data_IF_023057292255
#
_entry.id   IF_023057292255
#
_cell.length_a   1.000
_cell.length_b   1.000
_cell.length_c   1.000
_cell.angle_alpha   90.00
_cell.angle_beta   90.00
_cell.angle_gamma   90.00
#
_symmetry.space_group_name_H-M   'P 1'
#
loop_
_entity.id
_entity.type
_entity.pdbx_description
1 polymer ?
#
# COMPACT_ATOMS: atom_id res chain seq x y z
N UNK A 1 -3.34 1.69 -22.89
CA UNK A 1 -2.16 2.51 -21.99
C UNK A 1 -3.36 2.53 -20.53
N UNK A 2 -2.60 2.23 -19.29
CA UNK A 2 -2.86 2.97 -18.18
C UNK A 2 -1.85 4.34 -17.96
N UNK A 3 -2.64 5.25 -17.63
CA UNK A 3 -1.89 7.16 -17.81
C UNK A 3 -1.87 7.49 -16.39
N UNK A 4 -0.02 6.63 -16.46
CA UNK A 4 0.28 6.43 -14.91
C UNK A 4 0.50 7.70 -14.18
N UNK A 5 0.40 8.87 -15.05
CA UNK A 5 0.48 10.40 -14.42
C UNK A 5 -1.18 10.98 -13.97
N UNK A 6 -2.07 9.89 -14.26
CA UNK A 6 -3.56 10.14 -13.48
C UNK A 6 -3.49 10.28 -11.91
N UNK A 7 -4.22 11.15 -11.66
CA UNK A 7 -4.25 11.45 -10.05
C UNK A 7 -5.21 10.11 -9.66
N UNK A 8 -5.25 9.49 -8.45
CA UNK A 8 -6.39 8.57 -7.88
C UNK A 8 -6.56 8.92 -6.54
N UNK A 9 -7.44 8.07 -6.14
CA UNK A 9 -8.22 7.82 -4.81
C UNK A 9 -7.46 7.80 -3.56
N UNK A 10 -6.75 8.82 -2.72
CA UNK A 10 -6.10 8.42 -1.72
C UNK A 10 -6.74 8.41 -0.24
N UNK A 11 -6.38 7.33 1.00
CA UNK A 11 -6.82 6.82 1.71
C UNK A 11 -6.10 8.23 2.67
N UNK A 12 -6.65 9.31 3.54
CA UNK A 12 -5.93 10.17 4.47
C UNK A 12 -6.25 9.63 5.49
N UNK A 13 -7.32 9.20 6.10
CA UNK A 13 -8.32 8.70 7.13
C UNK A 13 -7.51 8.22 7.79
N UNK A 14 -6.70 7.72 9.10
CA UNK A 14 -6.18 6.87 10.11
C UNK A 14 -6.83 5.44 10.37
N UNK A 15 -8.59 6.26 10.65
CA UNK A 15 -9.20 5.41 10.75
C UNK A 15 -9.60 4.17 9.61
N UNK A 16 -9.83 4.37 8.68
CA UNK A 16 -9.83 3.91 7.24
C UNK A 16 -8.85 3.34 7.40
N UNK A 17 -7.85 3.16 7.26
CA UNK A 17 -6.25 2.42 7.19
C UNK A 17 -6.45 1.53 8.12
N UNK A 18 -6.96 1.81 9.61
CA UNK A 18 -7.36 0.81 10.62
C UNK A 18 -7.98 -0.23 10.37
N UNK A 19 -9.33 -0.01 9.80
CA UNK A 19 -10.05 -0.89 9.44
C UNK A 19 -9.45 -1.68 8.14
N UNK A 20 -9.08 -1.32 7.29
CA UNK A 20 -8.47 -1.92 6.29
C UNK A 20 -7.37 -3.15 6.64
N UNK A 21 -6.36 -2.70 7.56
CA UNK A 21 -6.02 -2.82 8.11
C UNK A 21 -6.38 -4.58 9.16
N UNK A 22 -7.25 -3.95 9.65
CA UNK A 22 -7.88 -5.58 10.15
C UNK A 22 -8.81 -6.11 9.67
N UNK A 23 -9.26 -5.95 8.26
CA UNK A 23 -10.13 -7.07 7.68
C UNK A 23 -9.26 -7.58 7.06
N UNK A 24 -8.04 -6.89 6.57
CA UNK A 24 -6.83 -8.08 5.91
C UNK A 24 -6.06 -9.16 6.55
N UNK A 25 -6.01 -8.57 7.71
CA UNK A 25 -5.62 -8.81 9.13
C UNK A 25 -6.27 -10.31 9.31
N UNK A 26 -7.55 -10.04 9.09
CA UNK A 26 -8.34 -11.24 9.55
C UNK A 26 -8.74 -12.79 8.46
N UNK A 27 -8.61 -12.02 7.24
CA UNK A 27 -8.67 -12.21 6.11
C UNK A 27 -7.19 -13.48 5.85
N UNK A 28 -6.39 -12.70 6.23
CA UNK A 28 -5.39 -13.37 6.16
C UNK A 28 -4.93 -15.27 6.88
N UNK A 29 -5.19 -15.01 8.36
CA UNK A 29 -5.32 -15.90 9.17
C UNK A 29 -6.68 -17.08 9.07
N UNK A 30 -7.38 -16.77 8.09
CA UNK A 30 -8.96 -17.62 7.61
C UNK A 30 -8.60 -17.99 6.21
N UNK A 31 -7.39 -17.16 5.54
CA UNK A 31 -7.34 -18.21 4.35
C UNK A 31 -6.04 -19.03 4.39
N UNK A 32 -5.24 -19.02 5.64
CA UNK A 32 -4.04 -19.89 6.35
C UNK A 32 -4.88 -21.25 6.65
N UNK A 33 -5.65 -20.84 7.43
CA UNK A 33 -6.69 -22.07 7.89
C UNK A 33 -7.61 -22.98 7.27
N UNK A 34 -8.25 -21.96 6.10
CA UNK A 34 -8.99 -23.19 5.29
C UNK A 34 -8.37 -23.61 4.13
N UNK A 35 -7.10 -22.65 3.33
CA UNK A 35 -6.19 -23.50 2.11
C UNK A 35 -5.34 -24.77 3.19
N UNK A 36 -5.21 -24.32 4.52
CA UNK A 36 -4.67 -25.19 4.62
C UNK A 36 -2.79 -25.34 3.66
N UNK A 37 -2.22 -24.39 2.80
CA UNK A 37 -1.50 -25.06 2.41
C UNK A 37 0.25 -25.54 2.71
N UNK A 38 0.22 -26.03 3.56
CA UNK A 38 0.93 -27.25 3.92
C UNK A 38 0.23 -28.57 4.91
N UNK A 39 0.28 -29.43 4.05
CA UNK A 39 -0.24 -30.50 4.46
C UNK A 39 0.32 -30.95 5.55
N UNK A 40 -0.57 -31.93 6.53
CA UNK A 40 -0.77 -31.92 7.96
C UNK A 40 0.66 -33.17 8.55
N UNK A 41 1.74 -33.09 8.33
CA UNK A 41 2.53 -33.58 8.76
C UNK A 41 3.03 -32.80 10.40
N UNK A 42 2.75 -31.67 10.30
CA UNK A 42 3.49 -31.35 11.89
C UNK A 42 2.10 -30.94 12.69
N UNK A 43 2.35 -31.91 13.84
CA UNK A 43 1.53 -31.81 14.45
C UNK A 43 1.95 -30.49 15.64
N UNK A 44 1.68 -29.16 15.41
CA UNK A 44 2.28 -28.74 16.29
C UNK A 44 0.72 -28.38 17.56
N UNK A 45 1.28 -28.10 18.50
CA UNK A 45 0.24 -27.47 19.69
C UNK A 45 -0.41 -26.25 19.52
N UNK A 46 -0.97 -26.02 19.55
CA UNK A 46 -2.11 -24.79 18.95
C UNK A 46 -2.01 -23.60 17.58
N UNK A 47 -2.10 -24.39 16.79
CA UNK A 47 -1.76 -24.61 15.39
C UNK A 47 -2.43 -23.33 14.95
N UNK A 48 -3.90 -23.33 15.47
CA UNK A 48 -5.10 -21.96 14.88
C UNK A 48 -4.37 -21.22 15.42
N UNK A 49 -3.67 -20.93 16.75
CA UNK A 49 -3.01 -19.65 17.67
C UNK A 49 -1.72 -19.21 16.54
N UNK A 50 -0.99 -20.15 15.92
CA UNK A 50 -0.10 -19.59 15.17
C UNK A 50 -0.29 -19.06 14.00
N UNK A 51 -1.46 -19.66 13.68
CA UNK A 51 -1.58 -18.69 12.00
C UNK A 51 -2.26 -17.49 12.30
N UNK A 52 -3.08 -17.43 13.50
CA UNK A 52 -3.87 -16.33 13.77
C UNK A 52 -2.76 -14.83 13.75
N UNK A 53 -0.95 -15.55 14.29
CA UNK A 53 -0.26 -14.93 14.69
C UNK A 53 -0.12 -13.95 13.32
N UNK A 54 -0.13 -14.13 11.91
CA UNK A 54 0.23 -13.66 11.19
C UNK A 54 -0.96 -12.76 10.80
N UNK A 55 -2.08 -12.55 10.73
CA UNK A 55 -2.78 -10.74 11.30
C UNK A 55 -1.73 -10.25 11.66
N UNK A 56 -0.95 -10.15 12.73
CA UNK A 56 0.12 -8.94 13.16
C UNK A 56 1.02 -8.70 12.06
N UNK A 57 1.63 -9.48 11.25
CA UNK A 57 2.13 -9.70 9.87
C UNK A 57 1.79 -8.81 9.07
N UNK A 58 0.24 -8.36 8.71
CA UNK A 58 0.10 -7.55 7.74
C UNK A 58 -0.89 -6.06 8.51
N UNK A 59 -1.02 -6.30 10.20
CA UNK A 59 -1.83 -5.11 10.17
C UNK A 59 -0.85 -4.27 10.56
N UNK A 60 0.92 -4.44 11.47
CA UNK A 60 1.69 -3.61 11.78
C UNK A 60 2.82 -3.01 10.65
N UNK A 61 2.46 -3.37 9.61
CA UNK A 61 3.07 -3.38 8.05
C UNK A 61 2.57 -1.84 7.59
N UNK A 62 1.15 -2.21 7.64
CA UNK A 62 0.29 -1.45 6.92
C UNK A 62 0.18 -0.01 7.69
N UNK A 63 0.52 -0.14 9.06
CA UNK A 63 -0.02 1.19 9.96
C UNK A 63 1.35 1.38 9.87
N UNK A 64 2.87 1.17 10.01
CA UNK A 64 3.31 1.85 9.79
C UNK A 64 3.84 2.61 8.21
N UNK A 65 3.42 1.63 7.39
CA UNK A 65 3.88 2.24 6.16
C UNK A 65 3.02 3.81 5.59
N UNK A 66 1.97 3.70 6.33
CA UNK A 66 0.78 4.67 6.44
C UNK A 66 1.31 6.20 6.77
N UNK A 67 1.55 6.36 7.93
CA UNK A 67 2.51 7.66 7.99
C UNK A 67 3.60 8.41 7.10
N UNK A 68 4.43 7.35 6.27
CA UNK A 68 5.23 7.47 5.12
C UNK A 68 4.36 7.91 4.40
N UNK A 69 3.41 7.07 3.86
CA UNK A 69 2.37 7.98 2.71
C UNK A 69 1.76 8.75 3.08
N UNK A 70 1.45 9.60 3.94
CA UNK A 70 0.76 10.67 4.10
C UNK A 70 1.82 11.76 3.98
N UNK A 71 2.89 11.06 4.53
CA UNK A 71 4.24 12.54 4.12
C UNK A 71 4.43 12.64 2.79
N UNK A 72 4.31 11.48 1.66
CA UNK A 72 5.13 11.45 0.38
C UNK A 72 3.62 12.53 -0.30
N UNK A 73 2.19 11.91 0.24
CA UNK A 73 1.45 13.41 -0.34
C UNK A 73 0.90 14.33 0.44
N UNK A 74 2.06 15.20 1.30
CA UNK A 74 2.09 16.07 1.43
C UNK A 74 3.41 17.25 0.59
N UNK A 75 4.30 16.39 0.17
CA UNK A 75 5.35 16.58 -0.23
C UNK A 75 4.57 16.91 -1.89
N UNK A 76 4.01 16.13 -2.47
CA UNK A 76 3.66 16.55 -3.62
C UNK A 76 2.20 17.20 -3.80
N UNK A 77 2.13 18.52 -3.06
CA UNK A 77 0.98 19.28 -3.17
C UNK A 77 -0.33 18.66 -3.32
N UNK A 78 -0.84 17.46 -2.13
CA UNK A 78 -1.52 16.94 -2.04
C UNK A 78 -2.11 16.11 -3.70
N UNK A 79 -1.67 15.41 -4.44
CA UNK A 79 -1.24 15.15 -5.44
C UNK A 79 -1.07 13.80 -5.30
N UNK A 80 -1.85 12.51 -5.72
CA UNK A 80 -1.28 11.14 -5.75
C UNK A 80 -2.06 10.44 -6.82
N UNK A 81 -0.61 10.05 -7.42
CA UNK A 81 -0.40 9.47 -8.49
C UNK A 81 -0.62 7.86 -9.10
N UNK A 82 -1.10 7.06 -9.72
CA UNK A 82 -1.19 5.68 -10.25
C UNK A 82 -0.12 5.13 -9.23
N UNK A 83 1.57 5.64 -10.07
CA UNK A 83 2.80 5.16 -9.74
C UNK A 83 3.37 5.81 -7.96
N UNK A 84 2.45 6.49 -7.49
CA UNK A 84 2.85 6.07 -5.54
C UNK A 84 2.12 5.18 -5.68
N UNK A 85 0.79 4.61 -5.73
CA UNK A 85 -0.59 3.61 -5.54
C UNK A 85 0.99 2.35 -5.70
N UNK A 86 0.91 2.05 -6.58
CA UNK A 86 2.07 1.28 -7.19
C UNK A 86 2.83 1.09 -6.39
N UNK A 87 4.02 1.64 -6.11
CA UNK A 87 4.90 1.67 -5.14
C UNK A 87 4.67 2.08 -3.64
N UNK A 88 3.45 2.34 -3.44
CA UNK A 88 3.02 2.02 -1.64
C UNK A 88 2.87 0.55 -1.77
N UNK A 89 1.72 0.04 -2.54
CA UNK A 89 1.69 -1.57 -2.58
C UNK A 89 2.72 -2.48 -2.63
N UNK A 90 3.33 -2.28 -3.45
CA UNK A 90 4.67 -2.99 -3.62
C UNK A 90 5.73 -2.64 -2.41
N UNK A 91 6.18 -2.08 -2.36
CA UNK A 91 6.74 -1.17 -0.65
C UNK A 91 6.41 -1.52 1.03
N UNK A 92 5.04 -2.42 0.74
CA UNK A 92 3.93 -2.15 1.94
C UNK A 92 3.97 -4.29 2.07
N UNK A 93 3.95 -4.73 0.56
CA UNK A 93 3.73 -5.98 0.40
C UNK A 93 5.11 -6.26 0.81
N UNK A 94 6.28 -5.87 0.79
CA UNK A 94 7.83 -6.86 0.97
C UNK A 94 7.69 -6.17 2.34
N UNK A 95 7.15 -5.15 3.16
CA UNK A 95 7.33 -5.06 4.06
C UNK A 95 6.27 -6.35 5.02
N UNK A 96 5.53 -6.64 4.72
CA UNK A 96 4.23 -7.99 4.94
C UNK A 96 4.74 -9.02 4.90
N UNK A 97 5.55 -8.85 4.05
CA UNK A 97 6.62 -10.63 3.51
C UNK A 97 7.73 -10.72 4.39
N UNK A 98 8.34 -9.53 5.05
CA UNK A 98 9.35 -9.64 6.02
C UNK A 98 8.92 -9.65 6.97
N UNK A 99 8.11 -9.31 7.44
CA UNK A 99 6.99 -9.31 8.82
C UNK A 99 7.22 -10.87 9.10
N UNK A 100 5.83 -11.67 7.67
CA UNK A 100 5.69 -12.97 8.20
C UNK A 100 6.80 -13.72 7.88
N UNK A 101 7.97 -13.68 7.14
CA UNK A 101 9.23 -14.33 7.30
C UNK A 101 10.11 -14.29 8.52
N UNK A 102 10.35 -13.47 9.23
CA UNK A 102 10.64 -13.29 10.64
C UNK A 102 9.69 -14.17 11.48
N UNK A 103 8.16 -13.72 11.16
CA UNK A 103 7.42 -14.76 12.22
C UNK A 103 7.54 -16.12 12.17
N UNK A 104 7.61 -16.65 10.53
CA UNK A 104 7.72 -18.24 10.70
C UNK A 104 8.94 -18.73 10.34
N UNK A 105 10.18 -17.70 10.93
CA UNK A 105 11.41 -18.23 10.89
C UNK A 105 11.78 -18.14 12.52
N UNK A 106 11.28 -17.16 13.49
CA UNK A 106 11.60 -17.21 14.59
C UNK A 106 10.48 -18.12 15.49
N UNK A 107 9.29 -17.82 15.13
CA UNK A 107 8.42 -18.58 16.14
C UNK A 107 7.86 -20.30 15.76
N UNK A 108 8.06 -20.56 14.01
CA UNK A 108 7.43 -21.71 13.49
C UNK A 108 8.55 -23.06 13.43
N UNK A 109 10.02 -21.93 12.99
CA UNK A 109 11.19 -23.11 12.22
C UNK A 109 12.30 -22.83 13.49
N UNK A 110 11.94 -22.06 14.44
CA UNK A 110 13.06 -21.81 15.62
C UNK A 110 14.54 -21.42 15.36
N UNK A 111 14.80 -20.86 14.02
CA UNK A 111 16.13 -21.36 13.60
C UNK A 111 16.56 -19.56 14.07
N UNK A 112 18.20 -19.76 14.31
CA UNK A 112 19.16 -18.81 15.17
C UNK A 112 19.83 -17.82 13.36
N UNK A 113 19.48 -18.30 12.57
CA UNK A 113 20.55 -17.70 11.15
C UNK A 113 19.95 -18.03 10.14
N UNK A 114 19.51 -16.67 9.51
CA UNK A 114 19.17 -16.65 8.31
C UNK A 114 20.27 -16.08 7.34
N UNK A 115 19.44 -16.21 5.79
CA UNK A 115 20.28 -16.00 4.51
C UNK A 115 19.49 -15.23 3.70
N UNK A 116 19.76 -14.72 3.08
CA UNK A 116 18.91 -14.23 1.69
C UNK A 116 17.93 -14.63 0.81
N UNK A 117 18.56 -16.07 0.66
CA UNK A 117 17.60 -17.31 -0.08
C UNK A 117 16.24 -17.35 0.26
N UNK A 118 16.65 -17.98 1.43
CA UNK A 118 15.42 -17.91 2.25
C UNK A 118 14.60 -17.52 2.55
N UNK A 119 14.60 -15.60 2.40
CA UNK A 119 13.84 -14.89 2.62
C UNK A 119 13.41 -15.05 1.18
N UNK A 120 14.13 -15.25 -0.03
CA UNK A 120 13.43 -14.87 -1.47
C UNK A 120 12.64 -16.33 -1.12
N UNK A 121 12.76 -17.31 -1.09
CA UNK A 121 12.36 -18.87 -1.35
C UNK A 121 10.91 -18.83 -0.50
N UNK A 122 10.81 -18.17 0.80
CA UNK A 122 9.79 -18.47 1.62
C UNK A 122 8.68 -17.10 0.76
N UNK A 123 9.07 -16.36 0.23
CA UNK A 123 8.22 -15.00 -0.70
C UNK A 123 7.43 -15.62 -1.66
N UNK A 124 8.29 -16.63 -2.51
CA UNK A 124 8.06 -17.35 -3.73
C UNK A 124 7.11 -18.62 -3.63
N UNK A 125 7.78 -19.32 -2.45
CA UNK A 125 6.20 -20.31 -2.23
C UNK A 125 5.78 -20.31 -1.45
N UNK A 126 5.86 -19.64 -0.26
CA UNK A 126 4.20 -18.68 0.64
C UNK A 126 3.52 -17.52 0.57
N UNK A 127 4.37 -16.59 -0.06
CA UNK A 127 3.61 -15.09 -0.41
C UNK A 127 3.36 -14.92 -1.47
N UNK A 128 3.64 -15.39 -2.82
CA UNK A 128 3.20 -15.36 -3.97
C UNK A 128 2.04 -15.56 -4.29
N UNK A 129 1.71 -17.30 -3.57
CA UNK A 129 0.26 -17.70 -3.76
C UNK A 129 -0.95 -16.66 -3.19
N UNK A 130 -0.62 -16.39 -2.83
CA UNK A 130 -1.75 -14.76 -1.84
C UNK A 130 -1.68 -13.80 -2.28
N UNK A 131 -0.96 -12.93 -3.30
CA UNK A 131 -0.87 -12.10 -4.08
C UNK A 131 -2.24 -11.98 -4.83
N UNK A 132 -2.66 -12.80 -5.41
CA UNK A 132 -4.00 -12.74 -6.44
C UNK A 132 -5.20 -12.54 -5.61
N UNK A 133 -5.38 -12.95 -4.11
CA UNK A 133 -6.57 -12.62 -3.30
C UNK A 133 -6.09 -11.64 -2.20
N UNK A 134 -5.22 -11.32 -1.83
CA UNK A 134 -5.30 -10.30 -0.84
C UNK A 134 -5.42 -9.32 -1.72
N UNK A 135 -4.15 -8.94 -3.02
CA UNK A 135 -3.84 -7.48 -3.38
C UNK A 135 -5.54 -7.12 -3.80
N UNK A 136 -5.86 -7.59 -4.53
CA UNK A 136 -7.60 -7.19 -5.44
C UNK A 136 -7.82 -6.76 -4.54
N UNK A 137 -8.35 -7.53 -3.31
CA UNK A 137 -9.09 -7.24 -1.67
C UNK A 137 -8.50 -5.97 -1.31
N UNK A 138 -7.37 -5.46 -1.52
CA UNK A 138 -7.02 -4.64 -0.62
C UNK A 138 -6.69 -3.58 -1.45
N UNK A 139 -6.46 -3.39 -2.76
CA UNK A 139 -7.25 -2.23 -3.57
C UNK A 139 -8.69 -1.65 -3.77
N UNK A 140 -9.41 -2.69 -3.84
CA UNK A 140 -11.21 -2.33 -3.30
C UNK A 140 -11.18 -1.57 -2.66
N UNK A 141 -10.65 -1.71 -0.82
CA UNK A 141 -10.75 -1.31 -0.43
C UNK A 141 -10.46 -0.23 0.16
N UNK A 142 -9.07 0.14 -0.52
CA UNK A 142 -8.84 1.47 -0.85
C UNK A 142 -9.46 2.25 -1.94
N UNK A 143 -9.72 1.84 -3.14
CA UNK A 143 -10.52 2.52 -3.55
C UNK A 143 -12.08 3.02 -3.09
N UNK A 144 -12.51 1.91 -2.39
CA UNK A 144 -14.09 2.33 -1.34
C UNK A 144 -13.64 3.61 -0.29
N UNK A 145 -12.41 3.47 0.53
CA UNK A 145 -11.94 4.52 1.56
C UNK A 145 -11.43 5.97 0.96
N UNK A 146 -11.06 5.46 -0.43
CA UNK A 146 -9.74 6.60 -0.59
C UNK A 146 -11.03 8.34 -1.22
N UNK A 147 -10.31 8.85 -0.69
CA UNK A 147 -11.10 10.55 -1.48
C UNK A 147 -10.00 10.94 -2.73
N UNK A 148 -10.76 11.03 -3.42
CA UNK A 148 -10.24 11.98 -4.94
C UNK A 148 -9.94 13.59 -4.53
N UNK A 149 -9.21 13.80 -3.65
CA UNK A 149 -8.85 15.52 -3.70
C UNK A 149 -8.72 16.27 -4.78
N UNK A 150 -9.09 17.06 -5.74
CA UNK A 150 -8.92 17.65 -6.84
C UNK A 150 -8.52 19.24 -6.24
N UNK A 151 -7.19 19.36 -6.29
CA UNK A 151 -6.96 21.09 -5.92
C UNK A 151 -6.97 21.59 -6.71
N UNK A 152 -8.21 22.24 -5.78
CA UNK A 152 -8.73 23.29 -5.96
C UNK A 152 -7.70 24.37 -6.63
N UNK A 153 -8.19 25.21 -8.08
CA UNK A 153 -7.11 25.82 -8.69
C UNK A 153 -6.88 26.86 -7.42
N UNK A 154 -5.89 27.49 -6.77
CA UNK A 154 -5.97 28.65 -5.48
C UNK A 154 -6.02 29.74 -6.76
N UNK A 155 -7.33 30.88 -6.24
CA UNK A 155 -6.78 31.76 -7.52
C UNK A 155 -6.67 33.04 -7.00
N UNK A 156 -5.35 32.36 -5.72
CA UNK A 156 -4.64 33.57 -5.06
C UNK A 156 -3.32 34.06 -6.29
N UNK A 157 -2.87 32.57 -7.16
CA UNK A 157 -1.42 33.14 -7.92
C UNK A 157 -2.18 34.12 -8.99
N UNK A 158 -3.23 34.32 -9.53
CA UNK A 158 -3.73 34.98 -10.88
C UNK A 158 -3.10 36.76 -10.53
N UNK A 159 -2.64 37.04 -9.23
CA UNK A 159 -2.53 38.02 -8.63
C UNK A 159 -1.08 38.73 -9.24
N UNK A 160 0.00 38.25 -9.87
CA UNK A 160 1.04 38.41 -10.59
C UNK A 160 1.57 38.26 -11.31
N UNK A 161 0.80 38.52 -12.56
CA UNK A 161 0.78 38.39 -13.75
C UNK A 161 0.70 39.87 -14.39
N UNK A 162 1.48 40.89 -14.43
CA UNK A 162 1.24 42.05 -14.96
C UNK A 162 0.86 42.40 -16.00
N UNK A 163 -0.15 43.03 -16.57
CA UNK A 163 -0.79 43.12 -17.97
C UNK A 163 0.29 44.31 -18.73
N UNK A 164 1.91 43.27 -19.34
CA UNK A 164 2.57 44.12 -19.67
C UNK A 164 2.38 43.69 -21.24
N UNK A 165 1.60 44.40 -22.28
CA UNK A 165 1.73 44.22 -23.61
C UNK A 165 0.45 44.89 -24.33
N UNK A 166 0.39 46.21 -23.69
CA UNK A 166 -0.23 46.68 -24.69
C UNK A 166 0.67 47.65 -26.25
N UNK A 167 0.72 46.03 -27.25
CA UNK A 167 1.87 46.65 -28.67
C UNK A 167 0.25 47.52 -29.28
N UNK A 168 1.21 48.40 -29.07
CA UNK A 168 0.90 49.72 -30.16
C UNK A 168 0.31 49.28 -31.87
N UNK A 169 -0.84 49.30 -31.97
CA UNK A 169 -1.04 49.57 -33.89
C UNK A 169 -1.16 51.06 -34.19
N UNK A 170 0.41 51.10 -34.99
CA UNK A 170 0.54 52.09 -35.61
C UNK A 170 -0.10 51.65 -36.54
N UNK A 171 -1.15 52.74 -37.49
CA UNK A 171 -2.38 52.76 -38.23
C UNK A 171 -2.03 53.18 -39.99
N UNK A 172 -1.59 52.65 -40.40
CA UNK A 172 -0.97 53.42 -42.28
C UNK A 172 -2.35 53.39 -42.94
N UNK A 173 -1.65 54.93 -43.28
CA UNK A 173 -3.02 55.84 -44.47
C UNK A 173 -3.99 56.14 -44.53
N UNK A 174 -4.45 57.23 -44.64
CA UNK A 174 -4.57 58.02 -46.40
C UNK A 174 -4.07 59.51 -45.92
#
# INVERSE_FOLDING_TARGET
MIPFNKTIAYTKNWKHTFWTALLLGILLPVLLITLEPFDNSNSFSNKYVILSGYALCIIIPILVVHPLENYFYKIQTNRWFVVNEILYIISTLFTIFLFAFFYHFYVISGRASFTFDLIWGFIKSFGFPFIPIIVPFWLYLRSKYGLIEVPMYDKKNIKKTKPLLSVERTNPKR
#
